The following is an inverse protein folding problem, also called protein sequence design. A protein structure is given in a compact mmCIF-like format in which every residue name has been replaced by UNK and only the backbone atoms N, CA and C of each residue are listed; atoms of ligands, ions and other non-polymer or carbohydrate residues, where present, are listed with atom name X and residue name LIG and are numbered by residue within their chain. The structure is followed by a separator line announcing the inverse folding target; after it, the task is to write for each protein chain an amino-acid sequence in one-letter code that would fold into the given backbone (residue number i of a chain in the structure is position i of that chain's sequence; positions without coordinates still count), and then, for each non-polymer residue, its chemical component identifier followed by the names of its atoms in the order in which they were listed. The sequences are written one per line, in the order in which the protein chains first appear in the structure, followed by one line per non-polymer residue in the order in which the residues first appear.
data_IF_789079889994
#
_entry.id   IF_789079889994
#
_cell.length_a   1.000
_cell.length_b   1.000
_cell.length_c   1.000
_cell.angle_alpha   90.00
_cell.angle_beta   90.00
_cell.angle_gamma   90.00
#
_symmetry.space_group_name_H-M   'P 1'
#
loop_
_entity.id
_entity.type
_entity.pdbx_description
1 polymer ?
#
# COMPACT_ATOMS: atom_id res chain seq x y z
N UNK A 1 -11.81 -12.82 3.12
CA UNK A 1 -11.34 -12.95 1.52
C UNK A 1 -11.43 -13.62 0.65
N UNK A 2 -12.11 -14.88 0.69
CA UNK A 2 -12.71 -16.10 -0.20
C UNK A 2 -13.84 -15.00 -1.18
N UNK A 3 -14.36 -14.40 -0.59
CA UNK A 3 -15.49 -13.65 -1.73
C UNK A 3 -14.58 -12.25 -2.62
N UNK A 4 -13.66 -12.17 -2.46
CA UNK A 4 -12.87 -11.47 -3.37
C UNK A 4 -11.78 -12.04 -4.18
N UNK A 5 -12.29 -13.73 -4.18
CA UNK A 5 -11.44 -15.00 -4.89
C UNK A 5 -9.96 -15.38 -4.38
N UNK A 6 -9.70 -14.62 -3.11
CA UNK A 6 -8.14 -15.13 -2.38
C UNK A 6 -7.93 -16.16 -1.48
N UNK A 7 -7.40 -17.25 -1.93
CA UNK A 7 -7.11 -18.43 -1.16
C UNK A 7 -7.25 -17.98 0.37
N UNK A 8 -7.74 -19.10 1.24
CA UNK A 8 -8.15 -19.03 2.16
C UNK A 8 -6.86 -18.79 3.57
N UNK A 9 -6.13 -19.38 2.88
CA UNK A 9 -4.37 -18.92 3.79
C UNK A 9 -4.41 -17.71 3.66
N UNK A 10 -4.59 -16.42 2.99
CA UNK A 10 -4.06 -15.29 2.14
C UNK A 10 -4.18 -14.52 3.66
N UNK A 11 -5.92 -14.17 4.29
CA UNK A 11 -6.09 -13.46 5.56
C UNK A 11 -4.62 -13.97 6.68
N UNK A 12 -4.38 -15.07 7.18
CA UNK A 12 -3.46 -14.80 7.94
C UNK A 12 -2.23 -14.57 7.67
N UNK A 13 -1.74 -15.01 6.53
CA UNK A 13 -0.16 -14.60 5.73
C UNK A 13 0.10 -13.16 5.61
N UNK A 14 -1.13 -12.36 5.12
CA UNK A 14 -1.15 -10.90 5.12
C UNK A 14 -0.58 -10.44 6.51
N UNK A 15 -1.87 -10.69 7.26
CA UNK A 15 -1.63 -10.54 8.68
C UNK A 15 -0.29 -10.25 9.83
N UNK A 16 -0.07 -11.80 9.21
CA UNK A 16 1.25 -12.17 10.15
C UNK A 16 2.25 -11.05 9.45
N UNK A 17 2.31 -10.46 8.27
CA UNK A 17 3.12 -9.82 7.33
C UNK A 17 2.92 -8.51 7.88
N UNK A 18 2.16 -8.07 8.04
CA UNK A 18 1.85 -7.03 8.73
C UNK A 18 2.04 -6.45 10.35
N UNK A 19 2.17 -7.59 11.06
CA UNK A 19 2.55 -7.82 12.45
C UNK A 19 4.01 -7.41 12.58
N UNK A 20 4.20 -7.73 11.56
CA UNK A 20 5.93 -8.50 11.42
C UNK A 20 6.25 -6.23 10.96
N UNK A 21 5.56 -5.85 10.05
CA UNK A 21 6.18 -4.66 9.91
C UNK A 21 5.67 -3.28 10.73
N UNK A 22 4.49 -3.51 11.24
CA UNK A 22 4.49 -2.88 12.53
C UNK A 22 4.85 -2.63 13.63
N UNK A 23 6.27 -3.39 13.91
CA UNK A 23 7.05 -4.04 14.67
C UNK A 23 8.44 -3.28 14.27
N UNK A 24 8.86 -3.51 12.28
CA UNK A 24 9.92 -3.26 12.50
C UNK A 24 9.61 -3.03 10.70
N UNK A 25 10.09 -1.88 10.32
CA UNK A 25 9.83 -1.25 9.09
C UNK A 25 10.78 -2.03 7.81
N UNK A 26 9.82 -2.20 6.67
CA UNK A 26 10.77 -2.78 5.65
C UNK A 26 11.00 -2.20 5.03
N UNK A 27 12.67 -3.07 4.67
CA UNK A 27 14.10 -1.99 3.69
C UNK A 27 13.17 -1.06 2.47
N UNK A 28 13.39 -0.04 2.31
CA UNK A 28 13.39 0.90 1.31
C UNK A 28 14.34 0.72 0.09
N UNK A 29 13.99 0.37 -1.36
CA UNK A 29 14.70 0.51 -2.01
C UNK A 29 15.66 2.23 -3.03
N UNK A 30 16.40 2.21 -3.74
CA UNK A 30 16.11 2.87 -4.84
C UNK A 30 16.40 2.80 -5.99
N UNK A 31 15.69 1.50 -6.41
CA UNK A 31 15.63 0.72 -7.99
C UNK A 31 14.41 2.11 -8.43
N UNK A 32 13.60 2.87 -8.07
CA UNK A 32 13.19 3.81 -9.42
C UNK A 32 13.91 4.56 -9.65
N UNK A 33 14.67 5.48 -9.26
CA UNK A 33 16.11 6.35 -9.28
C UNK A 33 16.95 5.83 -10.16
N UNK A 34 17.39 4.24 -10.13
CA UNK A 34 18.46 3.47 -10.85
C UNK A 34 17.33 3.94 -12.55
N UNK A 35 16.35 3.23 -12.16
CA UNK A 35 15.65 2.77 -13.75
C UNK A 35 15.35 3.90 -14.28
N UNK A 36 14.38 4.78 -13.81
CA UNK A 36 13.49 6.28 -14.69
C UNK A 36 14.80 7.32 -14.51
N UNK A 37 15.70 7.35 -13.55
CA UNK A 37 16.30 8.60 -13.52
C UNK A 37 16.03 9.89 -12.69
N UNK A 38 14.45 9.17 -11.89
CA UNK A 38 14.13 9.90 -10.93
C UNK A 38 13.59 9.50 -9.67
N UNK A 39 13.98 9.82 -8.69
CA UNK A 39 13.12 9.31 -6.94
C UNK A 39 11.70 9.05 -7.54
N UNK A 40 11.69 7.97 -6.55
CA UNK A 40 10.13 7.44 -6.00
C UNK A 40 9.31 8.33 -5.46
N UNK A 41 7.96 8.33 -6.02
CA UNK A 41 6.94 9.17 -5.56
C UNK A 41 6.89 9.11 -3.54
N UNK A 42 6.90 10.27 -3.29
CA UNK A 42 6.12 9.87 -1.59
C UNK A 42 5.11 9.72 -1.30
N UNK A 43 4.47 8.72 -0.18
CA UNK A 43 3.04 8.36 -0.12
C UNK A 43 2.43 9.87 0.06
N UNK A 44 3.17 10.73 0.48
CA UNK A 44 2.31 11.87 0.70
C UNK A 44 1.97 12.68 -0.80
N UNK A 45 2.79 12.93 -1.67
CA UNK A 45 2.25 13.06 -3.28
C UNK A 45 1.40 12.04 -3.68
N UNK A 46 1.42 11.27 -3.48
CA UNK A 46 0.44 9.93 -4.18
C UNK A 46 -1.32 10.46 -3.35
N UNK A 47 -0.86 10.59 -2.23
CA UNK A 47 -2.12 10.92 -1.24
C UNK A 47 -2.63 12.08 -1.56
N UNK A 48 -2.25 13.39 -2.23
CA UNK A 48 -2.65 14.35 -2.77
C UNK A 48 -3.48 14.11 -4.34
N UNK A 49 -2.70 13.39 -4.84
CA UNK A 49 -2.99 13.38 -6.34
C UNK A 49 -4.22 12.19 -6.14
N UNK A 50 -4.63 11.42 -4.90
CA UNK A 50 -5.84 10.29 -5.09
C UNK A 50 -6.84 10.76 -3.92
N UNK A 51 -6.81 11.95 -3.27
CA UNK A 51 -7.76 12.37 -2.74
C UNK A 51 -8.90 12.46 -2.82
N UNK A 52 -9.64 12.67 -4.20
CA UNK A 52 -10.99 12.50 -4.53
C UNK A 52 -11.47 10.92 -4.22
N UNK A 53 -10.87 9.86 -4.17
CA UNK A 53 -11.17 8.69 -3.72
C UNK A 53 -11.60 8.27 -2.03
N UNK A 54 -11.21 9.64 -1.31
CA UNK A 54 -11.48 9.14 -0.14
C UNK A 54 -12.41 10.61 0.28
N UNK A 55 -12.98 11.61 -0.46
CA UNK A 55 -13.92 12.67 -0.26
C UNK A 55 -15.15 12.23 -1.18
N UNK A 56 -16.12 11.36 -0.57
CA UNK A 56 -17.10 11.42 -0.57
C UNK A 56 -18.27 12.53 -0.48
N UNK A 57 -18.64 12.80 -1.16
CA UNK A 57 -20.19 13.62 -1.25
C UNK A 57 -21.08 12.58 -0.77
N UNK A 58 -21.65 12.15 0.27
CA UNK A 58 -22.48 11.40 1.12
C UNK A 58 -23.84 11.15 0.19
N UNK A 59 -23.77 9.46 -0.11
CA UNK A 59 -25.45 8.77 0.49
C UNK A 59 -25.61 8.14 1.27
N UNK A 60 -26.49 8.38 1.99
CA UNK A 60 -26.96 7.72 3.10
C UNK A 60 -27.10 6.27 2.41
#
# INVERSE_FOLDING_TARGET
MLAAGLPDEMPDRLLGSLADYAREAGPTTDTVRRLLGRPARTYATWAQDHRAAFTTGGTR
#
